data_IF_890595905430
#
_entry.id   IF_890595905430
#
_cell.length_a   1.000
_cell.length_b   1.000
_cell.length_c   1.000
_cell.angle_alpha   90.00
_cell.angle_beta   90.00
_cell.angle_gamma   90.00
#
_symmetry.space_group_name_H-M   'P 1'
#
loop_
_entity.id
_entity.type
_entity.pdbx_description
1 polymer ?
#
# COMPACT_ATOMS: atom_id res chain seq x y z
N UNK A 1 33.72 10.87 10.69
CA UNK A 1 33.24 11.96 9.73
C UNK A 1 32.52 12.73 10.68
N UNK A 2 32.65 13.90 10.96
CA UNK A 2 32.44 14.41 11.77
C UNK A 2 31.64 15.67 10.64
N UNK A 3 30.15 15.67 10.92
CA UNK A 3 29.55 16.51 10.04
C UNK A 3 29.65 18.54 10.54
N UNK A 4 31.25 18.32 11.25
CA UNK A 4 30.92 19.59 12.67
C UNK A 4 31.57 20.77 11.53
N UNK A 5 31.46 20.46 9.73
CA UNK A 5 32.17 22.05 9.09
C UNK A 5 31.19 22.62 8.53
N UNK A 6 29.78 22.03 9.06
CA UNK A 6 28.70 22.94 7.80
C UNK A 6 27.75 22.78 8.74
N UNK A 7 26.84 24.10 9.19
CA UNK A 7 25.84 24.06 9.75
C UNK A 7 24.45 22.71 9.31
N UNK A 8 24.22 22.20 10.46
CA UNK A 8 22.90 21.49 10.09
C UNK A 8 21.99 21.95 8.87
N UNK A 9 21.39 22.99 9.18
CA UNK A 9 20.08 23.81 7.86
C UNK A 9 21.02 23.64 6.71
N UNK A 10 22.44 24.13 6.57
CA UNK A 10 22.98 23.89 4.97
C UNK A 10 23.12 22.36 4.71
N UNK A 11 23.01 21.77 5.55
CA UNK A 11 23.30 20.10 5.16
C UNK A 11 22.27 19.09 4.97
N UNK A 12 21.30 19.38 5.38
CA UNK A 12 19.55 19.25 5.88
C UNK A 12 18.80 19.80 5.87
N UNK A 13 18.84 21.49 5.12
CA UNK A 13 18.06 22.28 4.59
C UNK A 13 16.05 21.97 4.62
N UNK A 14 15.87 20.71 4.32
CA UNK A 14 14.45 20.02 4.33
C UNK A 14 13.91 19.77 6.03
N UNK A 15 14.71 19.89 6.71
CA UNK A 15 14.51 19.33 8.35
C UNK A 15 14.00 20.75 8.82
N UNK A 16 14.26 22.10 8.39
CA UNK A 16 13.48 23.51 8.90
C UNK A 16 12.61 23.53 8.19
N UNK A 17 12.20 23.04 6.39
CA UNK A 17 11.32 23.83 6.00
C UNK A 17 9.85 23.75 6.17
N UNK A 18 9.40 22.20 6.94
CA UNK A 18 8.13 21.65 6.81
C UNK A 18 7.57 22.28 8.22
N UNK A 19 8.17 23.65 8.95
CA UNK A 19 7.79 23.68 10.14
C UNK A 19 7.84 22.90 11.51
N UNK A 20 8.64 21.72 10.92
CA UNK A 20 8.68 20.74 12.66
C UNK A 20 10.03 21.13 13.57
N UNK A 21 9.70 21.03 14.41
CA UNK A 21 10.49 21.49 15.46
C UNK A 21 11.29 19.61 16.33
N UNK A 22 12.61 19.71 15.90
CA UNK A 22 13.08 18.60 16.76
C UNK A 22 14.44 19.22 17.18
N UNK A 23 14.54 18.54 18.48
CA UNK A 23 15.54 19.28 19.41
C UNK A 23 16.45 18.21 19.43
N UNK A 24 16.13 16.80 19.54
CA UNK A 24 17.12 16.02 19.51
C UNK A 24 16.70 14.53 18.82
N UNK A 25 18.27 14.71 17.57
CA UNK A 25 18.00 13.36 16.55
C UNK A 25 18.18 12.02 17.25
N UNK A 26 18.56 11.92 18.10
CA UNK A 26 19.17 10.92 19.10
C UNK A 26 17.96 9.90 19.31
N UNK A 27 17.02 10.91 19.63
CA UNK A 27 16.02 10.10 20.35
C UNK A 27 14.87 9.01 19.14
N UNK A 28 15.27 9.53 17.96
CA UNK A 28 14.92 8.40 17.08
C UNK A 28 15.57 7.02 17.25
N UNK A 29 14.16 6.45 17.40
CA UNK A 29 14.62 4.77 18.21
C UNK A 29 13.68 4.00 16.59
N UNK A 30 14.59 2.61 16.13
CA UNK A 30 13.99 2.36 15.09
C UNK A 30 13.96 0.70 16.15
N UNK A 31 12.37 0.47 16.62
CA UNK A 31 11.95 -0.44 17.06
C UNK A 31 12.26 -2.01 16.76
N UNK A 32 13.11 -2.09 15.97
CA UNK A 32 13.49 -3.73 15.04
C UNK A 32 14.86 -3.59 14.88
N UNK A 33 15.32 -2.45 15.81
CA UNK A 33 17.03 -1.86 15.86
C UNK A 33 18.39 -2.79 15.03
N UNK A 34 17.44 -2.94 14.00
CA UNK A 34 18.16 -3.98 13.06
C UNK A 34 19.78 -3.05 12.36
N UNK A 35 20.81 -4.27 12.29
CA UNK A 35 21.94 -3.47 11.63
C UNK A 35 22.00 -3.38 10.28
N UNK A 36 22.98 -2.84 9.41
CA UNK A 36 22.71 -3.37 7.87
C UNK A 36 23.17 -4.81 7.53
N UNK A 37 23.87 -5.44 8.00
CA UNK A 37 24.27 -6.97 8.35
C UNK A 37 23.44 -7.90 8.21
N UNK A 38 22.78 -7.37 9.81
CA UNK A 38 21.22 -8.67 9.93
C UNK A 38 20.46 -8.86 8.77
N UNK A 39 19.95 -7.16 8.46
CA UNK A 39 18.95 -6.81 7.27
C UNK A 39 18.93 -7.96 6.41
N UNK A 40 20.46 -7.90 5.18
CA UNK A 40 20.93 -8.27 4.17
C UNK A 40 21.21 -9.84 4.41
N UNK A 41 21.23 -10.19 6.20
CA UNK A 41 21.72 -12.24 6.14
C UNK A 41 20.22 -12.43 6.38
N UNK A 42 19.11 -11.99 6.43
CA UNK A 42 17.52 -12.08 6.53
C UNK A 42 17.05 -11.79 5.72
N UNK A 43 17.03 -10.67 4.96
CA UNK A 43 16.28 -10.71 3.56
C UNK A 43 16.95 -11.73 2.45
N UNK A 44 18.43 -12.08 2.43
CA UNK A 44 18.78 -13.22 1.58
C UNK A 44 18.48 -14.46 1.56
N UNK A 45 18.57 -15.04 2.60
CA UNK A 45 17.46 -16.41 3.43
C UNK A 45 16.09 -16.25 2.83
N UNK A 46 15.14 -14.98 3.80
CA UNK A 46 14.03 -15.25 3.05
C UNK A 46 13.73 -15.72 1.10
N UNK A 47 14.49 -14.21 0.78
CA UNK A 47 14.57 -14.57 -0.94
C UNK A 47 15.13 -16.07 -1.61
N UNK A 48 15.99 -16.43 -0.89
CA UNK A 48 16.36 -17.44 -1.33
C UNK A 48 15.06 -18.86 -1.17
N UNK A 49 14.22 -18.73 -0.37
CA UNK A 49 13.05 -19.77 -0.25
C UNK A 49 12.17 -19.29 -1.00
N UNK A 50 11.59 -17.63 -0.98
CA UNK A 50 10.63 -17.41 -2.34
C UNK A 50 11.31 -17.85 -3.70
N UNK A 51 12.13 -17.11 -3.81
CA UNK A 51 12.33 -17.71 -5.13
C UNK A 51 12.65 -19.55 -5.21
N UNK A 52 13.04 -20.31 -4.93
CA UNK A 52 12.86 -21.28 -4.64
C UNK A 52 11.65 -22.16 -5.10
N UNK A 53 10.40 -21.74 -4.44
CA UNK A 53 9.17 -21.99 -4.33
C UNK A 53 8.54 -21.43 -6.09
N UNK A 54 9.14 -20.38 -6.20
CA UNK A 54 8.39 -20.00 -7.49
C UNK A 54 9.12 -20.31 -8.76
N UNK A 55 10.14 -20.91 -8.52
CA UNK A 55 10.85 -21.65 -9.69
C UNK A 55 10.53 -22.80 -9.92
N UNK A 56 10.36 -23.63 -9.06
CA UNK A 56 9.89 -24.87 -8.61
C UNK A 56 8.28 -24.75 -9.14
N UNK A 57 7.57 -23.93 -8.55
CA UNK A 57 6.00 -24.12 -9.32
C UNK A 57 6.49 -23.94 -10.70
N UNK A 58 7.16 -23.03 -11.59
CA UNK A 58 7.39 -22.47 -13.06
C UNK A 58 7.89 -23.30 -13.91
N UNK A 59 8.58 -24.50 -13.24
CA UNK A 59 9.07 -25.84 -13.73
C UNK A 59 8.33 -27.53 -13.96
N UNK A 60 7.59 -27.24 -12.75
CA UNK A 60 6.43 -28.29 -12.66
C UNK A 60 4.97 -27.67 -13.98
N UNK A 61 5.18 -26.26 -14.27
CA UNK A 61 4.08 -25.93 -15.32
C UNK A 61 2.85 -25.69 -13.95
N UNK A 62 2.93 -25.43 -12.91
CA UNK A 62 2.32 -25.22 -11.89
C UNK A 62 0.90 -24.05 -12.55
N UNK A 63 1.13 -23.17 -13.02
CA UNK A 63 0.51 -21.98 -13.83
C UNK A 63 -0.20 -22.41 -14.72
N UNK A 64 -0.06 -23.53 -15.41
CA UNK A 64 -1.73 -24.44 -16.16
C UNK A 64 -2.66 -24.54 -15.36
N UNK A 65 -2.18 -24.70 -13.94
CA UNK A 65 -3.43 -25.08 -13.22
C UNK A 65 -4.98 -23.76 -13.33
N UNK A 66 -3.95 -22.28 -13.07
CA UNK A 66 -4.94 -20.99 -12.54
C UNK A 66 -5.48 -20.79 -14.33
N UNK A 67 -6.55 -21.59 -14.26
CA UNK A 67 -7.40 -21.51 -15.26
C UNK A 67 -9.04 -20.31 -15.42
N UNK A 68 -8.97 -20.02 -14.00
CA UNK A 68 -10.22 -18.91 -13.94
C UNK A 68 -9.48 -17.48 -14.41
N UNK A 69 -10.22 -17.20 -15.44
CA UNK A 69 -10.33 -15.82 -16.03
C UNK A 69 -10.06 -14.80 -15.00
N UNK A 70 -11.13 -14.53 -13.93
CA UNK A 70 -11.30 -13.76 -13.11
C UNK A 70 -10.02 -13.61 -12.48
N UNK A 71 -9.44 -14.30 -11.87
CA UNK A 71 -8.20 -14.53 -11.29
C UNK A 71 -7.52 -13.86 -11.45
N UNK A 72 -7.08 -14.79 -13.11
CA UNK A 72 -6.22 -14.14 -13.94
C UNK A 72 -5.99 -12.80 -14.31
N UNK A 73 -7.05 -12.08 -14.45
CA UNK A 73 -7.20 -10.61 -14.60
C UNK A 73 -7.18 -9.73 -13.16
N UNK A 74 -7.73 -10.30 -11.85
CA UNK A 74 -7.23 -9.89 -11.16
C UNK A 74 -5.67 -9.93 -10.06
N UNK A 75 -5.43 -10.59 -11.06
CA UNK A 75 -3.86 -10.79 -10.50
C UNK A 75 -2.92 -9.95 -11.96
N UNK A 76 -3.27 -10.23 -13.13
CA UNK A 76 -2.92 -8.97 -13.66
C UNK A 76 -2.36 -7.66 -13.44
N UNK A 77 -4.01 -7.38 -13.23
CA UNK A 77 -4.37 -5.63 -12.41
C UNK A 77 -3.06 -5.94 -11.16
N UNK A 78 -3.50 -6.42 -10.02
CA UNK A 78 -2.47 -6.64 -8.71
C UNK A 78 -1.00 -6.08 -9.26
N UNK A 79 -0.10 -7.34 -10.24
CA UNK A 79 1.04 -7.11 -10.36
C UNK A 79 1.03 -6.06 -11.22
N UNK A 80 0.58 -5.46 -12.10
CA UNK A 80 0.64 -4.32 -13.15
C UNK A 80 0.43 -2.95 -12.55
N UNK A 81 -0.55 -2.74 -11.24
CA UNK A 81 -0.51 -1.89 -10.91
C UNK A 81 0.59 -1.72 -9.62
N UNK A 82 0.60 -2.73 -9.03
CA UNK A 82 1.50 -2.27 -7.55
C UNK A 82 2.65 -2.30 -7.86
N UNK A 83 3.45 -2.99 -8.51
CA UNK A 83 4.87 -3.10 -8.71
C UNK A 83 5.77 -2.18 -9.43
N UNK A 84 4.83 -1.03 -9.89
CA UNK A 84 5.46 0.85 -10.50
C UNK A 84 5.23 1.55 -8.76
N UNK A 85 4.43 1.27 -8.18
CA UNK A 85 3.93 2.08 -6.82
C UNK A 85 5.24 1.72 -5.66
N UNK A 86 5.17 0.20 -5.84
CA UNK A 86 6.76 -0.53 -4.73
C UNK A 86 7.67 0.51 -5.48
N UNK A 87 7.94 0.58 -6.43
CA UNK A 87 9.10 1.14 -7.08
C UNK A 87 9.04 2.85 -6.78
N UNK A 88 7.88 3.35 -6.98
CA UNK A 88 8.04 4.79 -6.80
C UNK A 88 8.37 5.04 -5.04
N UNK A 89 7.62 3.97 -4.24
CA UNK A 89 7.89 3.86 -2.93
C UNK A 89 9.45 3.83 -2.35
N UNK A 90 9.87 3.19 -3.15
CA UNK A 90 11.82 2.85 -2.94
C UNK A 90 12.42 3.83 -3.43
N UNK A 91 11.79 5.09 -4.46
CA UNK A 91 12.55 5.83 -4.74
C UNK A 91 12.04 7.42 -3.84
N UNK A 92 11.19 7.33 -3.08
CA UNK A 92 10.95 8.22 -2.26
C UNK A 92 11.80 7.80 -0.66
N UNK A 93 11.80 6.56 -0.21
CA UNK A 93 12.50 6.10 1.00
C UNK A 93 13.61 6.43 0.62
N UNK A 94 14.55 6.32 -0.34
CA UNK A 94 15.42 6.53 -0.56
C UNK A 94 16.33 7.67 -0.58
N UNK A 95 15.55 9.00 -1.15
CA UNK A 95 15.42 10.37 -0.94
C UNK A 95 14.87 10.98 0.44
N UNK A 96 13.86 10.61 0.81
CA UNK A 96 14.36 11.00 2.49
C UNK A 96 14.71 10.68 3.60
N UNK A 97 15.23 9.72 3.37
CA UNK A 97 16.09 8.94 4.41
C UNK A 97 17.97 9.76 4.04
N UNK A 98 18.24 10.22 2.85
CA UNK A 98 18.91 10.84 2.84
C UNK A 98 19.28 12.55 3.04
N UNK A 99 17.70 12.77 3.27
CA UNK A 99 17.69 14.13 3.69
C UNK A 99 17.74 14.29 5.35
N UNK A 100 17.29 13.23 6.15
CA UNK A 100 17.09 13.15 7.63
C UNK A 100 18.44 13.25 7.97
N UNK A 101 19.26 13.66 9.28
CA UNK A 101 20.31 14.15 9.95
C UNK A 101 20.26 12.95 10.83
N UNK A 102 19.38 12.48 11.42
CA UNK A 102 19.66 11.10 12.67
C UNK A 102 19.93 10.14 11.97
N UNK A 103 21.05 9.21 11.99
CA UNK A 103 21.16 8.07 12.09
C UNK A 103 20.72 6.91 11.95
N UNK A 104 19.75 6.78 13.06
CA UNK A 104 18.49 5.77 12.70
C UNK A 104 17.73 6.10 11.87
N UNK A 105 16.86 7.22 11.99
CA UNK A 105 15.66 7.49 10.60
C UNK A 105 16.73 7.01 8.93
N UNK A 106 17.67 7.61 9.58
CA UNK A 106 18.18 6.86 7.54
C UNK A 106 18.20 5.97 7.08
N UNK A 107 19.45 5.05 8.54
CA UNK A 107 18.69 3.66 8.22
C UNK A 107 17.93 2.65 7.97
N UNK A 108 16.66 3.05 8.64
CA UNK A 108 15.49 2.49 8.89
C UNK A 108 15.05 2.96 6.98
N UNK A 109 14.29 4.38 6.72
CA UNK A 109 14.12 4.43 5.45
C UNK A 109 15.58 3.58 4.23
N UNK A 110 16.51 3.28 4.53
CA UNK A 110 17.39 2.85 3.72
C UNK A 110 16.94 1.47 3.27
N UNK A 111 16.59 0.67 4.83
CA UNK A 111 15.87 -0.96 4.35
C UNK A 111 14.75 -0.91 3.98
N UNK A 112 13.91 0.27 4.28
CA UNK A 112 12.70 0.43 3.67
C UNK A 112 12.68 0.59 2.25
N UNK A 113 13.47 1.42 1.64
CA UNK A 113 13.80 1.51 0.26
C UNK A 113 14.22 0.76 -0.33
N UNK A 114 15.22 -0.55 0.34
CA UNK A 114 15.37 -1.65 -0.59
C UNK A 114 14.34 -3.14 -0.21
N UNK A 115 13.58 -3.16 0.57
CA UNK A 115 12.21 -4.02 0.57
C UNK A 115 11.20 -3.10 -0.55
N UNK A 116 11.05 -2.10 -0.85
CA UNK A 116 9.85 -1.90 -1.67
C UNK A 116 11.11 -1.89 -3.23
N UNK A 117 12.09 -2.02 -3.30
CA UNK A 117 13.14 -2.25 -4.68
C UNK A 117 12.49 -4.26 -4.59
N UNK A 118 13.00 -4.28 -3.69
CA UNK A 118 12.35 -6.12 -3.90
C UNK A 118 10.86 -6.36 -4.07
N UNK A 119 10.57 -6.19 -3.46
CA UNK A 119 8.72 -6.51 -4.05
C UNK A 119 8.59 -5.58 -5.38
N UNK A 120 9.04 -5.17 -5.65
CA UNK A 120 8.97 -4.48 -7.38
C UNK A 120 9.41 -5.73 -8.25
N UNK A 121 11.18 -5.81 -7.55
CA UNK A 121 11.67 -6.87 -8.46
C UNK A 121 11.14 -8.34 -8.49
N UNK A 122 10.93 -8.83 -7.88
CA UNK A 122 9.70 -10.05 -7.57
C UNK A 122 8.74 -10.35 -7.90
N UNK A 123 7.47 -9.06 -7.77
CA UNK A 123 6.47 -8.76 -8.83
C UNK A 123 6.57 -9.25 -10.24
N UNK A 124 7.99 -8.24 -10.47
CA UNK A 124 8.18 -8.26 -12.19
C UNK A 124 8.87 -9.83 -12.97
N UNK A 125 9.18 -10.41 -11.13
CA UNK A 125 9.83 -11.72 -11.91
C UNK A 125 8.75 -13.35 -12.05
N UNK A 126 7.81 -12.87 -10.94
CA UNK A 126 6.27 -13.11 -11.23
C UNK A 126 5.85 -13.03 -12.72
N UNK A 127 5.62 -11.71 -12.82
CA UNK A 127 5.03 -11.46 -14.22
C UNK A 127 5.16 -12.15 -15.57
N UNK A 128 6.67 -12.29 -15.29
CA UNK A 128 7.71 -12.99 -16.78
C UNK A 128 7.20 -14.61 -16.62
N UNK A 129 6.99 -14.89 -15.78
CA UNK A 129 6.77 -16.68 -15.95
C UNK A 129 5.03 -16.21 -15.98
N UNK A 130 4.28 -15.83 -15.63
CA UNK A 130 2.99 -15.56 -15.75
C UNK A 130 2.81 -15.56 -17.48
N UNK A 131 3.62 -14.24 -18.01
CA UNK A 131 3.80 -14.07 -19.52
C UNK A 131 4.21 -15.16 -20.34
N UNK A 132 4.66 -15.88 -20.06
CA UNK A 132 5.04 -17.43 -20.79
C UNK A 132 3.93 -18.18 -21.07
N UNK A 133 2.80 -17.81 -20.60
CA UNK A 133 1.36 -18.41 -20.63
C UNK A 133 -0.02 -17.95 -20.94
N UNK A 134 -0.08 -16.33 -20.61
CA UNK A 134 -0.80 -15.78 -20.56
C UNK A 134 -0.44 -14.56 -20.95
N UNK A 135 -1.15 -13.15 -21.76
CA UNK A 135 -1.17 -12.35 -22.17
C UNK A 135 -1.18 -11.07 -21.68
N UNK A 136 -0.72 -10.02 -21.60
CA UNK A 136 -0.93 -8.83 -20.67
C UNK A 136 -0.62 -8.59 -19.26
N UNK A 137 0.60 -9.37 -19.21
CA UNK A 137 1.64 -9.49 -18.04
C UNK A 137 3.12 -8.48 -18.23
N UNK A 138 3.00 -7.64 -19.21
CA UNK A 138 4.04 -6.85 -19.48
C UNK A 138 4.13 -5.16 -19.89
N UNK A 139 2.54 -5.04 -19.76
CA UNK A 139 2.24 -3.71 -20.07
C UNK A 139 2.22 -2.61 -18.98
N UNK A 140 2.47 -2.65 -17.93
CA UNK A 140 2.38 -2.01 -16.76
C UNK A 140 2.84 -0.56 -16.69
N UNK A 141 3.65 -0.01 -17.58
CA UNK A 141 3.90 1.19 -17.80
C UNK A 141 3.06 2.16 -18.45
N UNK A 142 2.10 1.77 -19.96
CA UNK A 142 1.29 1.90 -20.23
C UNK A 142 0.38 2.10 -19.31
N UNK A 143 0.00 0.83 -18.17
CA UNK A 143 -1.51 0.99 -17.46
C UNK A 143 -1.34 2.16 -16.83
N UNK A 144 -0.14 2.51 -16.11
CA UNK A 144 0.00 3.89 -15.43
C UNK A 144 -0.51 5.16 -15.57
N UNK A 145 -0.02 5.21 -17.41
CA UNK A 145 -0.17 6.50 -18.18
C UNK A 145 -1.54 6.83 -18.45
N UNK A 146 -2.10 5.76 -18.73
CA UNK A 146 -3.36 5.77 -19.55
C UNK A 146 -4.82 4.91 -18.84
N UNK A 147 -4.93 4.46 -18.13
CA UNK A 147 -5.60 3.78 -17.47
C UNK A 147 -5.68 4.38 -16.13
N UNK A 148 -7.33 4.95 -16.26
CA UNK A 148 -7.59 6.07 -15.03
C UNK A 148 -7.52 4.86 -13.56
N UNK A 149 -7.72 4.19 -13.43
CA UNK A 149 -7.84 3.30 -11.81
C UNK A 149 -6.28 3.18 -11.55
N UNK A 150 -5.51 3.23 -12.21
CA UNK A 150 -4.12 2.97 -12.03
C UNK A 150 -3.36 4.29 -11.89
N UNK A 151 -4.23 5.33 -12.54
CA UNK A 151 -3.05 6.62 -13.09
C UNK A 151 -3.32 7.34 -11.40
N UNK A 152 -4.93 6.84 -11.06
CA UNK A 152 -5.14 7.92 -9.38
C UNK A 152 -4.10 7.41 -8.67
N UNK A 153 -3.78 6.28 -7.90
CA UNK A 153 -2.59 5.80 -7.25
C UNK A 153 -0.90 6.63 -7.45
N UNK A 154 -0.85 6.46 -9.05
CA UNK A 154 0.31 7.00 -9.75
C UNK A 154 0.08 8.76 -9.17
N UNK A 155 -0.62 9.12 -8.94
CA UNK A 155 -0.68 10.48 -8.98
C UNK A 155 -0.68 10.91 -7.58
N UNK A 156 -1.44 10.10 -6.54
CA UNK A 156 -1.24 9.86 -4.95
C UNK A 156 0.40 10.12 -4.90
N UNK A 157 1.20 9.39 -5.28
CA UNK A 157 2.60 9.02 -5.42
C UNK A 157 2.98 9.60 -5.20
N UNK A 158 2.90 10.71 -6.90
CA UNK A 158 3.86 11.64 -7.31
C UNK A 158 3.27 12.47 -6.04
N UNK A 159 2.26 13.14 -5.74
CA UNK A 159 2.20 14.18 -4.52
C UNK A 159 2.94 14.42 -3.45
N UNK A 160 2.31 12.82 -3.13
CA UNK A 160 3.38 12.26 -1.86
C UNK A 160 5.23 12.52 -2.12
N UNK A 161 5.34 12.73 -3.43
CA UNK A 161 7.52 12.97 -3.44
C UNK A 161 7.42 13.89 -3.92
N UNK A 162 6.26 15.14 -4.12
CA UNK A 162 6.69 16.12 -3.75
C UNK A 162 6.78 17.10 -2.80
N UNK A 163 6.08 16.12 -1.30
CA UNK A 163 6.14 16.56 0.01
C UNK A 163 7.51 16.54 0.51
N UNK A 164 7.41 17.39 1.99
CA UNK A 164 8.72 17.44 2.56
C UNK A 164 8.76 15.87 2.90
N UNK A 165 9.76 15.57 3.94
CA UNK A 165 10.47 14.20 3.94
C UNK A 165 9.67 14.02 5.14
N UNK A 166 9.21 14.92 6.31
CA UNK A 166 8.42 13.94 6.87
C UNK A 166 6.52 13.69 6.62
N UNK A 167 6.43 14.60 5.68
CA UNK A 167 5.27 14.85 5.34
C UNK A 167 5.23 13.50 4.30
N UNK A 168 6.01 12.96 3.55
CA UNK A 168 6.48 12.01 2.92
C UNK A 168 5.93 10.55 4.10
N UNK A 169 6.61 10.62 5.15
CA UNK A 169 6.71 9.67 5.83
C UNK A 169 5.19 9.01 6.39
N UNK A 170 4.95 10.14 6.84
CA UNK A 170 3.35 10.02 7.42
C UNK A 170 2.45 10.16 6.13
N UNK A 171 2.57 10.51 4.89
CA UNK A 171 1.91 10.07 3.28
C UNK A 171 2.14 8.33 3.09
N UNK A 172 3.32 7.93 2.93
CA UNK A 172 3.14 7.05 2.46
C UNK A 172 3.66 5.78 3.52
N UNK A 173 4.58 6.22 4.36
CA UNK A 173 4.93 5.01 5.57
C UNK A 173 4.04 4.88 6.66
N UNK A 174 2.95 5.97 6.70
CA UNK A 174 1.62 5.83 7.82
C UNK A 174 0.71 5.22 7.19
N UNK A 175 -0.30 6.60 6.38
CA UNK A 175 -1.67 6.25 6.17
C UNK A 175 -1.44 5.48 5.32
N UNK A 176 -0.38 5.64 3.89
CA UNK A 176 -0.89 4.75 3.09
C UNK A 176 -0.27 2.93 3.13
N UNK A 177 0.85 2.72 3.53
CA UNK A 177 0.90 1.37 4.47
C UNK A 177 0.22 0.64 4.95
N UNK A 178 -0.55 1.44 6.07
CA UNK A 178 -1.84 0.68 7.00
C UNK A 178 -3.14 0.24 6.31
N UNK A 179 -3.13 1.09 5.43
CA UNK A 179 -4.48 0.80 4.45
C UNK A 179 -4.24 -0.18 3.55
N UNK A 180 -3.01 -0.25 2.77
CA UNK A 180 -2.84 -0.57 1.14
C UNK A 180 -2.56 -2.11 1.79
N UNK A 181 -1.29 -2.52 2.60
CA UNK A 181 -1.22 -3.59 3.45
C UNK A 181 -2.90 -4.28 3.40
N UNK A 182 -3.54 -4.05 4.66
CA UNK A 182 -4.15 -4.14 5.32
C UNK A 182 -5.67 -5.03 4.22
N UNK A 183 -6.27 -3.85 4.12
CA UNK A 183 -7.04 -3.70 3.19
C UNK A 183 -6.98 -4.24 1.65
N UNK A 184 -5.81 -4.42 1.40
CA UNK A 184 -5.40 -5.28 -0.37
C UNK A 184 -4.60 -6.34 -0.05
N UNK A 185 -3.04 -6.01 0.42
CA UNK A 185 -2.57 -6.85 0.08
C UNK A 185 -2.61 -8.81 0.88
N UNK A 186 -3.07 -8.07 2.06
CA UNK A 186 -3.49 -9.38 2.71
C UNK A 186 -4.43 -10.02 2.87
N UNK A 187 -5.91 -9.25 1.84
CA UNK A 187 -6.79 -10.28 1.82
C UNK A 187 -6.35 -10.79 0.24
N UNK A 188 -5.77 -10.03 -0.32
CA UNK A 188 -5.20 -10.60 -2.17
C UNK A 188 -4.99 -12.01 -2.12
N UNK A 189 -4.09 -11.56 -1.63
CA UNK A 189 -2.43 -12.39 -1.31
C UNK A 189 -2.62 -13.91 -0.77
N UNK A 190 -3.22 -13.31 0.71
CA UNK A 190 -4.14 -14.81 1.13
C UNK A 190 -5.35 -15.49 0.43
N UNK A 191 -5.63 -15.30 -0.30
CA UNK A 191 -7.03 -15.76 -1.45
C UNK A 191 -6.02 -16.14 -2.54
N UNK A 192 -4.87 -15.97 -2.73
CA UNK A 192 -4.23 -16.44 -3.91
C UNK A 192 -3.78 -18.20 -3.68
N UNK A 193 -3.85 -18.01 -2.36
CA UNK A 193 -3.68 -19.88 -1.95
C UNK A 193 -4.77 -20.50 -2.75
N UNK A 194 -6.57 -20.03 -2.26
CA UNK A 194 -7.71 -20.98 -3.23
C UNK A 194 -7.72 -20.56 -4.02
N UNK A 195 -7.02 -19.63 -4.55
CA UNK A 195 -6.94 -19.92 -6.21
C UNK A 195 -6.03 -21.10 -6.85
N UNK A 196 -5.19 -21.42 -5.83
CA UNK A 196 -3.90 -22.80 -6.86
C UNK A 196 -2.58 -21.34 -7.06
N UNK A 197 -2.82 -20.42 -7.17
CA UNK A 197 -1.46 -19.37 -6.94
C UNK A 197 -0.89 -19.42 -5.79
N UNK A 198 0.31 -20.48 -5.86
CA UNK A 198 1.38 -20.55 -5.04
C UNK A 198 2.34 -19.69 -4.26
N UNK A 199 3.04 -19.10 -6.07
CA UNK A 199 3.82 -17.62 -5.98
C UNK A 199 3.26 -16.46 -5.49
N UNK A 200 1.97 -16.12 -5.63
CA UNK A 200 1.71 -15.26 -5.24
C UNK A 200 1.11 -15.38 -3.42
N UNK A 201 1.21 -16.38 -2.76
CA UNK A 201 0.92 -16.26 -1.64
C UNK A 201 2.04 -16.44 -0.79
N UNK A 202 3.22 -17.20 -1.62
CA UNK A 202 4.48 -17.24 -1.24
C UNK A 202 4.92 -15.97 -0.63
N UNK A 203 4.82 -14.69 -2.10
CA UNK A 203 5.29 -13.39 -1.91
C UNK A 203 4.80 -12.57 -1.06
N UNK A 204 3.25 -12.89 -0.88
CA UNK A 204 2.47 -12.45 0.08
C UNK A 204 2.96 -12.28 1.98
N UNK A 205 3.99 -13.58 1.92
CA UNK A 205 4.11 -14.00 3.67
C UNK A 205 5.36 -13.58 3.43
N UNK A 206 6.19 -13.37 2.56
CA UNK A 206 7.29 -12.73 2.72
C UNK A 206 7.56 -11.55 2.45
N UNK A 207 6.51 -10.40 1.87
CA UNK A 207 6.48 -9.08 1.90
C UNK A 207 5.92 -8.80 3.27
N UNK A 208 4.53 -9.90 3.94
CA UNK A 208 4.15 -9.22 5.32
C UNK A 208 5.42 -8.86 5.95
N UNK A 209 6.10 -9.39 6.23
CA UNK A 209 7.15 -9.33 7.22
C UNK A 209 7.88 -8.11 7.46
N UNK A 210 7.97 -7.33 6.01
CA UNK A 210 8.47 -6.22 5.80
C UNK A 210 7.77 -5.42 5.83
N UNK A 211 6.35 -5.34 5.32
CA UNK A 211 5.06 -4.60 5.57
C UNK A 211 4.43 -4.14 7.00
N UNK A 212 4.93 -5.52 7.85
CA UNK A 212 4.98 -4.81 8.95
C UNK A 212 5.79 -4.17 9.80
N UNK A 213 7.04 -4.10 9.54
CA UNK A 213 8.57 -2.95 9.54
C UNK A 213 8.13 -1.67 8.95
N UNK A 214 7.65 -1.64 7.90
CA UNK A 214 7.23 -0.47 7.36
C UNK A 214 6.46 0.39 7.54
N UNK A 215 5.22 -0.08 8.25
CA UNK A 215 3.54 0.44 9.21
C UNK A 215 4.65 1.00 10.38
N UNK A 216 5.43 0.18 11.22
CA UNK A 216 6.11 0.73 12.62
C UNK A 216 6.74 1.67 12.06
N UNK A 217 7.70 1.80 11.17
CA UNK A 217 8.63 3.13 11.10
C UNK A 217 7.56 4.38 10.62
N UNK A 218 6.35 3.91 9.85
CA UNK A 218 5.40 5.28 9.70
C UNK A 218 5.29 5.51 11.11
N UNK A 219 4.45 4.98 11.80
CA UNK A 219 4.11 5.42 13.37
C UNK A 219 5.20 5.51 14.08
N UNK A 220 6.70 5.19 14.14
CA UNK A 220 7.50 5.67 15.30
C UNK A 220 7.93 6.99 14.28
N UNK A 221 7.84 7.38 12.79
CA UNK A 221 8.06 8.99 12.54
C UNK A 221 7.15 9.93 13.29
N UNK A 222 5.61 9.13 13.13
CA UNK A 222 5.15 10.43 13.79
C UNK A 222 5.54 10.27 15.37
N UNK A 223 5.50 9.53 16.55
CA UNK A 223 5.54 9.47 17.91
C UNK A 223 7.19 10.21 18.06
N UNK A 224 8.12 9.58 17.28
CA UNK A 224 9.45 10.78 17.38
C UNK A 224 9.01 12.36 17.60
N UNK A 225 8.29 12.41 15.98
CA UNK A 225 7.94 13.89 16.15
C UNK A 225 7.01 15.28 16.92
N UNK A 226 5.87 13.69 17.70
CA UNK A 226 4.98 14.47 18.86
C UNK A 226 5.93 14.55 20.15
N UNK A 227 6.55 13.77 20.34
CA UNK A 227 7.80 13.94 21.62
C UNK A 227 8.88 15.18 21.80
N UNK A 228 8.86 15.10 20.55
CA UNK A 228 9.87 16.56 20.84
C UNK A 228 9.66 17.99 20.62
N UNK A 229 7.96 18.14 20.33
CA UNK A 229 7.69 19.38 20.82
C UNK A 229 6.22 19.59 20.10
N UNK A 230 5.76 19.96 21.79
CA UNK A 230 3.94 20.05 21.20
C UNK A 230 3.51 20.97 20.09
N UNK A 231 4.18 22.12 19.60
CA UNK A 231 3.87 23.00 18.16
C UNK A 231 4.07 21.77 17.27
N UNK A 232 4.71 20.29 16.92
CA UNK A 232 4.34 19.62 16.07
C UNK A 232 2.94 18.86 16.11
N UNK A 233 2.07 18.76 16.67
CA UNK A 233 1.44 18.27 17.00
C UNK A 233 -0.27 18.74 15.89
N UNK A 234 -0.35 19.84 15.84
CA UNK A 234 -1.29 20.73 14.38
C UNK A 234 -0.57 20.25 13.04
N UNK A 235 0.67 20.17 12.87
CA UNK A 235 1.12 20.05 11.66
C UNK A 235 0.88 18.61 10.91
N UNK A 236 1.42 17.75 12.37
CA UNK A 236 1.52 16.18 12.10
C UNK A 236 -0.11 15.58 11.54
N UNK A 237 -1.31 16.26 12.79
CA UNK A 237 -2.74 16.04 12.70
C UNK A 237 -2.83 16.77 11.08
N UNK A 238 -2.67 17.85 10.52
CA UNK A 238 -3.02 18.48 9.48
C UNK A 238 -3.07 17.06 8.01
N UNK A 239 -1.37 16.48 8.62
CA UNK A 239 -0.65 16.01 7.37
C UNK A 239 -1.60 14.49 7.44
N UNK A 240 -2.23 13.71 9.05
CA UNK A 240 -2.74 12.75 8.83
C UNK A 240 -4.14 13.18 8.50
N UNK A 241 -4.94 13.83 8.33
CA UNK A 241 -5.93 14.56 7.51
C UNK A 241 -5.85 14.34 6.41
N UNK A 242 -4.82 15.31 5.79
CA UNK A 242 -4.95 15.33 4.31
C UNK A 242 -4.62 13.78 3.92
N UNK A 243 -3.51 12.90 3.86
CA UNK A 243 -3.11 12.01 3.52
C UNK A 243 -3.90 10.71 3.76
N UNK A 244 -4.48 10.66 4.76
CA UNK A 244 -5.03 9.23 5.42
C UNK A 244 -6.60 9.22 3.99
N UNK A 245 -7.20 10.47 4.13
CA UNK A 245 -8.47 10.54 3.64
C UNK A 245 -8.07 9.92 2.03
N UNK A 246 -6.80 10.57 1.38
CA UNK A 246 -6.28 10.28 -0.05
C UNK A 246 -5.82 8.81 0.05
N UNK A 247 -5.78 8.39 0.75
CA UNK A 247 -4.78 7.15 0.72
C UNK A 247 -5.82 6.15 0.85
N UNK A 248 -7.12 6.31 2.02
CA UNK A 248 -8.25 5.79 1.27
C UNK A 248 -9.07 5.75 0.02
N UNK A 249 -9.10 6.80 -0.18
CA UNK A 249 -9.38 6.63 -1.63
C UNK A 249 -8.91 5.52 -2.34
N UNK A 250 -7.64 6.11 -2.78
CA UNK A 250 -7.27 5.08 -3.61
C UNK A 250 -6.56 3.38 -3.18
N UNK A 251 -6.23 3.37 -2.13
CA UNK A 251 -6.58 1.71 -1.66
C UNK A 251 -7.93 1.22 -1.80
N UNK A 252 -9.39 2.20 -1.47
CA UNK A 252 -10.22 1.44 -1.34
C UNK A 252 -10.78 1.43 -2.99
N UNK A 253 -10.17 2.10 -3.73
CA UNK A 253 -10.67 1.94 -5.31
C UNK A 253 -10.03 0.55 -5.98
N UNK A 254 -8.85 0.22 -4.97
CA UNK A 254 -7.87 -0.73 -6.00
C UNK A 254 -8.87 -2.08 -5.22
N UNK A 255 -8.77 -1.96 -3.88
CA UNK A 255 -8.99 -3.65 -3.07
C UNK A 255 -10.58 -4.06 -3.42
N UNK A 256 -11.31 -2.76 -3.64
CA UNK A 256 -12.60 -3.36 -4.18
C UNK A 256 -12.93 -3.62 -5.34
N UNK A 257 -12.05 -3.21 -6.62
CA UNK A 257 -12.05 -3.84 -8.04
C UNK A 257 -11.94 -5.43 -7.74
N UNK A 258 -10.80 -5.45 -7.01
CA UNK A 258 -10.02 -6.78 -6.82
C UNK A 258 -10.76 -7.48 -5.90
N UNK A 259 -11.73 -7.59 -5.21
CA UNK A 259 -12.98 -8.21 -4.12
C UNK A 259 -14.21 -8.49 -5.33
N UNK A 260 -14.16 -7.32 -5.87
CA UNK A 260 -15.37 -8.04 -7.47
C UNK A 260 -14.72 -9.23 -8.32
N UNK A 261 -13.36 -9.16 -8.51
CA UNK A 261 -12.81 -10.27 -9.35
C UNK A 261 -12.48 -11.38 -8.87
N UNK A 262 -11.97 -11.38 -7.53
CA UNK A 262 -11.48 -12.66 -7.19
C UNK A 262 -12.32 -13.98 -6.80
N UNK A 263 -12.59 -15.08 -7.61
CA UNK A 263 -13.80 -15.76 -7.95
C UNK A 263 -13.37 -16.67 -6.36
N UNK A 264 -12.28 -16.78 -5.54
CA UNK A 264 -12.28 -17.06 -4.43
C UNK A 264 -11.84 -16.14 -3.68
N UNK A 265 -11.98 -16.11 -2.35
CA UNK A 265 -11.38 -14.83 -1.31
C UNK A 265 -11.34 -15.43 -0.04
N UNK A 266 -10.60 -15.29 0.81
CA UNK A 266 -10.55 -15.29 2.63
C UNK A 266 -11.42 -14.23 3.31
N UNK A 267 -11.48 -12.74 2.72
CA UNK A 267 -12.18 -12.21 2.99
C UNK A 267 -12.70 -11.36 2.29
N UNK A 268 -13.78 -10.57 2.01
CA UNK A 268 -14.42 -9.77 1.24
C UNK A 268 -13.49 -8.04 2.38
N UNK A 269 -13.62 -6.93 1.19
CA UNK A 269 -13.41 -5.82 1.50
C UNK A 269 -14.31 -5.39 2.72
N UNK A 270 -15.63 -5.57 3.02
CA UNK A 270 -16.06 -4.89 4.01
C UNK A 270 -15.27 -5.65 5.47
N UNK A 271 -15.17 -7.49 5.48
CA UNK A 271 -14.66 -7.82 6.67
C UNK A 271 -13.24 -7.33 6.65
N UNK A 272 -12.46 -6.77 5.94
CA UNK A 272 -11.77 -6.97 5.83
C UNK A 272 -11.12 -4.86 6.22
N UNK A 273 -12.07 -4.28 6.13
CA UNK A 273 -12.87 -2.82 6.54
C UNK A 273 -12.93 -2.74 7.86
N UNK A 274 -13.57 -3.95 8.29
CA UNK A 274 -14.40 -3.88 9.72
C UNK A 274 -13.30 -4.21 10.88
N UNK A 275 -12.36 -5.83 10.30
CA UNK A 275 -11.25 -5.98 10.89
C UNK A 275 -9.88 -5.03 11.13
N UNK A 276 -9.90 -4.44 10.10
CA UNK A 276 -8.28 -3.79 10.12
C UNK A 276 -8.06 -2.00 10.45
N UNK A 277 -9.04 -1.63 10.00
CA UNK A 277 -9.74 0.11 9.77
C UNK A 277 -10.06 -0.02 11.38
N UNK A 278 -11.66 -0.42 11.74
CA UNK A 278 -12.38 -0.45 12.20
C UNK A 278 -12.03 -0.61 13.75
N UNK A 279 -11.54 -2.14 13.96
CA UNK A 279 -11.19 -2.70 14.91
C UNK A 279 -9.64 -2.27 15.42
N UNK A 280 -8.81 -2.54 14.45
CA UNK A 280 -7.30 -2.23 14.92
C UNK A 280 -6.94 -0.91 14.58
N UNK A 281 -7.10 0.05 13.87
CA UNK A 281 -6.61 1.03 13.44
C UNK A 281 -6.98 2.18 13.90
N UNK A 282 -8.77 2.31 14.73
CA UNK A 282 -9.39 3.12 14.98
C UNK A 282 -9.62 2.48 16.19
N UNK A 283 -9.76 1.46 16.51
CA UNK A 283 -10.01 0.64 18.32
C UNK A 283 -8.45 0.72 18.82
N UNK A 284 -7.51 0.79 17.98
CA UNK A 284 -6.28 0.57 19.34
C UNK A 284 -5.44 1.50 18.17
N UNK A 285 -4.62 1.83 17.35
CA UNK A 285 -3.84 2.38 16.66
C UNK A 285 -4.00 4.10 17.37
N UNK A 286 -4.97 4.80 16.83
CA UNK A 286 -5.43 6.22 17.09
C UNK A 286 -6.09 6.36 18.64
N UNK A 287 -6.69 5.47 19.07
CA UNK A 287 -6.10 5.36 21.17
C UNK A 287 -4.78 5.56 21.32
N UNK A 288 -4.22 4.81 20.76
CA UNK A 288 -2.80 5.15 21.46
C UNK A 288 -2.15 6.30 20.92
N UNK A 289 -2.35 6.85 19.52
CA UNK A 289 -1.94 8.20 19.17
C UNK A 289 -3.15 9.15 20.58
N UNK A 290 -3.72 9.29 20.73
CA UNK A 290 -4.71 10.44 21.28
C UNK A 290 -3.80 10.45 23.03
N UNK A 291 -3.22 9.43 23.28
CA UNK A 291 -2.18 10.23 24.06
C UNK A 291 -1.54 11.28 24.28
N UNK A 292 -0.74 11.91 22.30
CA UNK A 292 -0.42 12.42 22.16
C UNK A 292 -0.87 13.48 21.64
N UNK A 293 -2.52 13.74 21.71
CA UNK A 293 -3.49 14.61 21.34
C UNK A 293 -3.26 14.52 19.83
N UNK A 294 -3.69 13.38 19.23
CA UNK A 294 -3.84 13.14 17.82
C UNK A 294 -4.89 12.47 18.06
N UNK A 295 -6.18 12.96 16.99
CA UNK A 295 -7.51 12.49 16.99
C UNK A 295 -7.33 11.31 15.64
N UNK A 296 -8.47 10.83 15.72
CA UNK A 296 -9.05 9.98 14.23
C UNK A 296 -8.90 11.17 13.18
N UNK A 297 -8.55 10.54 12.19
CA UNK A 297 -8.74 11.39 11.01
C UNK A 297 -9.72 12.03 10.61
N UNK A 298 -9.61 13.56 10.01
CA UNK A 298 -11.01 13.90 9.25
C UNK A 298 -11.19 12.47 8.54
N UNK A 299 -12.81 12.85 8.33
CA UNK A 299 -13.75 11.83 6.98
C UNK A 299 -13.49 10.71 7.77
N UNK A 300 -12.94 10.10 8.93
CA UNK A 300 -12.99 8.74 9.00
C UNK A 300 -14.66 8.08 9.67
N UNK A 301 -15.51 9.29 9.47
CA UNK A 301 -16.95 8.36 9.65
C UNK A 301 -17.94 8.71 8.03
N UNK A 302 -17.14 9.38 7.42
CA UNK A 302 -17.70 9.24 5.79
C UNK A 302 -17.39 7.74 5.29
N UNK A 303 -16.10 7.24 5.69
CA UNK A 303 -15.30 6.07 5.12
C UNK A 303 -16.24 5.20 6.19
N UNK A 304 -16.63 5.01 6.82
CA UNK A 304 -17.31 4.07 7.69
C UNK A 304 -18.73 4.00 6.88
N UNK A 305 -19.41 5.44 6.97
CA UNK A 305 -20.94 5.41 6.19
C UNK A 305 -20.89 4.65 4.93
N UNK A 306 -20.02 5.14 4.12
CA UNK A 306 -19.95 4.64 2.71
C UNK A 306 -19.41 3.41 2.38
N UNK A 307 -18.88 3.03 3.77
CA UNK A 307 -18.20 1.50 3.13
C UNK A 307 -18.81 0.57 2.01
N UNK A 308 -20.41 0.07 2.43
CA UNK A 308 -21.40 -0.81 1.59
C UNK A 308 -21.67 0.50 0.62
N UNK A 309 -21.82 1.16 0.45
CA UNK A 309 -22.03 2.44 -0.77
C UNK A 309 -21.54 2.32 -1.82
N UNK A 310 -19.70 2.40 -1.08
CA UNK A 310 -18.62 2.53 -2.19
C UNK A 310 -18.57 1.34 -3.07
N UNK A 311 -18.78 0.21 -2.34
CA UNK A 311 -18.39 -1.31 -3.14
C UNK A 311 -18.69 -1.26 -4.04
N UNK A 312 -20.79 -1.21 -3.97
CA UNK A 312 -21.83 -0.72 -5.03
C UNK A 312 -21.40 0.06 -6.23
N UNK A 313 -20.56 1.23 -6.08
CA UNK A 313 -20.81 2.16 -6.90
C UNK A 313 -19.27 1.92 -7.71
N UNK A 314 -18.04 1.29 -7.02
CA UNK A 314 -17.03 0.27 -7.57
C UNK A 314 -17.63 -0.44 -8.73
N UNK A 315 -18.47 -1.65 -8.15
CA UNK A 315 -18.86 -2.21 -8.79
C UNK A 315 -19.72 -1.94 -10.30
N UNK A 316 -20.68 -1.17 -10.34
CA UNK A 316 -21.20 -0.44 -11.22
C UNK A 316 -20.29 0.56 -12.42
N UNK A 317 -19.51 1.30 -11.31
CA UNK A 317 -18.24 1.74 -12.43
C UNK A 317 -17.75 0.36 -13.07
N UNK A 318 -16.94 -0.55 -12.88
CA UNK A 318 -16.87 -1.61 -13.32
C UNK A 318 -17.27 -1.93 -14.49
N UNK A 319 -18.97 -2.73 -13.91
CA UNK A 319 -20.06 -2.94 -15.06
C UNK A 319 -20.24 -1.97 -16.20
N UNK A 320 -19.89 -0.70 -16.08
CA UNK A 320 -20.04 0.12 -17.07
C UNK A 320 -18.95 0.41 -18.12
N UNK A 321 -17.72 0.54 -17.33
CA UNK A 321 -16.42 0.41 -18.48
C UNK A 321 -16.32 -1.17 -18.64
N UNK A 322 -16.27 -1.90 -18.48
CA UNK A 322 -16.11 -4.10 -18.61
C UNK A 322 -15.91 -3.58 -20.17
N UNK A 323 -16.43 -2.72 -20.76
CA UNK A 323 -16.16 -2.86 -22.79
C UNK A 323 -14.74 -2.62 -23.19
N UNK A 324 -13.99 -2.64 -22.07
CA UNK A 324 -12.39 -1.90 -21.83
C UNK A 324 -11.98 -3.25 -21.41
N UNK A 325 -12.20 -4.73 -21.98
CA UNK A 325 -11.28 -5.83 -22.24
C UNK A 325 -10.36 -6.19 -21.20
N UNK A 326 -10.42 -5.40 -20.07
CA UNK A 326 -9.47 -5.95 -19.19
C UNK A 326 -10.18 -6.86 -17.57
N UNK A 327 -11.52 -6.74 -17.64
CA UNK A 327 -12.15 -7.38 -16.70
C UNK A 327 -13.72 -7.84 -17.22
N UNK A 328 -13.21 -9.37 -16.52
CA UNK A 328 -14.49 -10.09 -16.76
C UNK A 328 -15.68 -10.11 -15.27
N UNK A 329 -16.10 -9.07 -15.39
CA UNK A 329 -17.21 -8.65 -14.26
C UNK A 329 -18.71 -9.89 -13.73
N UNK A 330 -18.56 -10.14 -12.75
CA UNK A 330 -19.83 -10.88 -12.40
C UNK A 330 -21.49 -9.84 -12.54
N UNK A 331 -22.16 -10.76 -12.98
CA UNK A 331 -23.64 -10.16 -12.55
C UNK A 331 -24.21 -9.89 -11.44
N UNK A 332 -24.19 -8.68 -11.17
CA UNK A 332 -24.83 -8.01 -10.19
C UNK A 332 -25.59 -9.19 -9.20
N UNK A 333 -25.24 -9.40 -8.06
CA UNK A 333 -26.21 -10.33 -7.12
C UNK A 333 -27.49 -9.30 -6.64
N UNK A 334 -28.64 -10.13 -5.63
CA UNK A 334 -29.82 -9.83 -5.36
C UNK A 334 -29.37 -8.11 -4.73
N UNK A 335 -28.71 -7.97 -4.09
CA UNK A 335 -28.64 -6.85 -3.25
C UNK A 335 -28.15 -5.88 -3.66
N UNK A 336 -26.74 -6.00 -4.48
CA UNK A 336 -26.15 -5.21 -5.30
C UNK A 336 -27.62 -4.21 -6.53
N UNK A 337 -28.27 -5.48 -7.29
CA UNK A 337 -29.26 -5.02 -7.97
C UNK A 337 -29.95 -4.12 -7.37
N UNK A 338 -30.94 -4.47 -6.70
CA UNK A 338 -31.49 -3.90 -5.60
C UNK A 338 -31.34 -2.48 -5.07
N UNK A 339 -30.09 -2.43 -4.65
CA UNK A 339 -29.12 -0.94 -4.45
C UNK A 339 -29.13 -0.21 -5.41
N UNK A 340 -29.05 -0.64 -6.90
CA UNK A 340 -28.36 -0.12 -8.62
C UNK A 340 -29.91 0.48 -8.74
N UNK A 341 -30.93 -0.23 -8.27
CA UNK A 341 -32.28 0.56 -8.92
C UNK A 341 -33.11 0.96 -8.11
N UNK A 342 -32.73 1.19 -6.74
CA UNK A 342 -32.75 2.44 -5.87
C UNK A 342 -32.40 3.78 -6.00
N UNK A 343 -30.75 3.49 -6.26
CA UNK A 343 -30.32 4.90 -6.56
C UNK A 343 -30.15 5.06 -8.14
N UNK A 344 -29.65 4.69 -8.82
CA UNK A 344 -29.56 4.87 -10.13
C UNK A 344 -31.05 4.29 -11.16
N UNK A 345 -32.19 4.46 -10.86
CA UNK A 345 -33.14 4.07 -11.38
C UNK A 345 -33.34 4.44 -13.31
N UNK A 346 -33.10 5.68 -13.45
CA UNK A 346 -32.84 5.86 -14.84
C UNK A 346 -32.23 5.37 -15.63
N UNK A 347 -30.87 5.03 -14.96
CA UNK A 347 -30.01 4.52 -16.03
C UNK A 347 -29.75 2.51 -15.67
N UNK A 348 -30.05 2.29 -14.61
CA UNK A 348 -30.56 0.70 -14.38
C UNK A 348 -31.55 0.37 -15.58
N UNK A 349 -32.91 0.67 -15.43
CA UNK A 349 -33.30 0.25 -16.09
C UNK A 349 -33.26 -0.02 -17.55
N UNK A 350 -32.45 1.51 -17.98
CA UNK A 350 -32.02 1.32 -19.56
C UNK A 350 -31.00 -0.04 -19.94
N UNK A 351 -31.05 -1.04 -18.65
CA UNK A 351 -29.57 -1.99 -19.33
C UNK A 351 -29.98 -2.96 -19.18
#
# INVERSE_FOLDING_TARGET
WETTYQPMEEVFPYATYEGIKIHDWDKWEDPFRLTMDAYWKYQAEKEQKLYAIMDAFAQNNGHLGLTDARYLNSLKLFLTGVSPLEYMAHRGFAHVGRQLPGVGARVACQMQSLDELRHAQTQIHSMSNYNKLYDGFHSWRHMHDRVWYLSVPKSFFDDALSAGPFEFLIAIGFSFEYLLTNLLFVPFMSGASFNGDLPTMTFGFSAQSDESRHMTLGLEAIKFLLEQDEANVPIVQAWIDKWFWRGYRVTALVAQMLDYMLPRKVMSWKEAFELYFEEQMLGGLFQDLAFYGIRPPMHVDDAIAEKEILSHQVYWTLYQFSHAAAFTTTVPDADAQKWLSENYTETFDQL
#
